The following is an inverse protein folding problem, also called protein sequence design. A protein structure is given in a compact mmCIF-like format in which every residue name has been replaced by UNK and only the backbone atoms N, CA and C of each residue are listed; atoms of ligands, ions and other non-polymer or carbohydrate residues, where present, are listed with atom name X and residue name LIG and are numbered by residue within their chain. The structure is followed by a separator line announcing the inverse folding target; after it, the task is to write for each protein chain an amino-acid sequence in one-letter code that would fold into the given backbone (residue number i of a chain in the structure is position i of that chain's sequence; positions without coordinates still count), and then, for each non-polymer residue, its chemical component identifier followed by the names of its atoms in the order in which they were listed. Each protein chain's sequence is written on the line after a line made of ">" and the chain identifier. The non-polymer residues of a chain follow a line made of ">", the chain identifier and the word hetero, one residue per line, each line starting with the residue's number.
data_IF_040895000793
#
_entry.id   IF_040895000793
#
_cell.length_a   1.000
_cell.length_b   1.000
_cell.length_c   1.000
_cell.angle_alpha   90.00
_cell.angle_beta   90.00
_cell.angle_gamma   90.00
#
_symmetry.space_group_name_H-M   'P 1'
#
loop_
_entity.id
_entity.type
_entity.pdbx_description
1 polymer ?
#
# COMPACT_ATOMS: atom_id res chain seq x y z
N UNK A 1 2.89 -15.46 1.00
CA UNK A 1 4.16 -16.39 1.87
C UNK A 1 4.41 -15.03 2.24
N UNK A 2 4.62 -14.85 3.89
CA UNK A 2 5.07 -13.50 4.65
C UNK A 2 6.20 -13.11 4.31
N UNK A 3 5.95 -11.74 3.71
CA UNK A 3 7.50 -10.87 3.36
C UNK A 3 7.43 -8.91 4.08
N UNK A 4 8.25 -8.40 3.75
CA UNK A 4 8.81 -7.26 4.82
C UNK A 4 8.21 -6.13 3.46
N UNK A 5 7.69 -5.52 3.28
CA UNK A 5 7.90 -4.50 2.52
C UNK A 5 8.11 -2.70 3.17
N UNK A 6 9.11 -2.45 2.26
CA UNK A 6 9.78 -1.46 2.67
C UNK A 6 9.64 -0.35 2.04
N UNK A 7 9.79 1.00 2.75
CA UNK A 7 9.52 2.45 2.05
C UNK A 7 10.91 2.48 1.37
N UNK A 8 10.97 3.04 0.02
CA UNK A 8 12.44 3.54 0.08
C UNK A 8 12.68 4.68 0.33
N UNK A 9 14.15 4.62 0.33
CA UNK A 9 14.53 6.05 0.82
C UNK A 9 14.89 6.99 0.76
N UNK A 10 14.59 7.11 -0.95
CA UNK A 10 14.68 8.43 -1.47
C UNK A 10 13.17 8.81 -1.79
N UNK A 11 12.38 8.89 -1.13
CA UNK A 11 10.91 9.41 -1.52
C UNK A 11 10.45 9.85 0.02
N UNK A 12 11.07 9.94 0.72
CA UNK A 12 10.34 10.95 1.60
C UNK A 12 9.28 10.70 2.39
N UNK A 13 8.51 10.48 2.09
CA UNK A 13 6.85 9.88 2.84
C UNK A 13 6.12 9.39 1.29
N UNK A 14 5.12 8.34 1.50
CA UNK A 14 4.29 7.78 0.53
C UNK A 14 2.64 7.80 1.35
N UNK A 15 1.86 7.82 0.31
CA UNK A 15 0.52 7.82 0.94
C UNK A 15 -0.17 6.21 0.77
N UNK A 16 -0.40 5.82 2.05
CA UNK A 16 -1.42 4.30 1.21
C UNK A 16 -2.88 4.91 1.35
N UNK A 17 -3.67 4.16 0.90
CA UNK A 17 -4.68 4.52 0.43
C UNK A 17 -5.99 3.36 0.34
N UNK A 18 -7.20 3.27 0.72
CA UNK A 18 -7.95 2.24 -0.08
C UNK A 18 -8.46 2.41 -0.96
N UNK A 19 -8.49 2.81 -1.84
CA UNK A 19 -8.85 2.83 -3.56
C UNK A 19 -7.52 2.89 -4.08
N UNK A 20 -7.90 2.26 -5.57
CA UNK A 20 -6.44 3.04 -6.61
C UNK A 20 -6.50 4.87 -7.26
N UNK A 21 -7.69 5.59 -6.69
CA UNK A 21 -7.97 6.73 -6.99
C UNK A 21 -6.54 7.33 -6.84
N UNK A 22 -6.13 8.92 -7.61
CA UNK A 22 -4.99 9.37 -7.01
C UNK A 22 -5.24 10.29 -5.51
N UNK A 23 -4.13 10.50 -4.83
CA UNK A 23 -4.32 11.08 -3.76
C UNK A 23 -5.37 12.36 -3.88
N UNK A 24 -4.91 13.01 -4.86
CA UNK A 24 -6.19 14.53 -5.45
C UNK A 24 -7.58 14.15 -5.76
N UNK A 25 -7.85 13.03 -5.60
CA UNK A 25 -9.00 12.26 -6.22
C UNK A 25 -9.88 11.91 -4.75
N UNK A 26 -9.37 11.64 -3.54
CA UNK A 26 -9.82 11.54 -2.33
C UNK A 26 -10.27 12.24 -1.72
N UNK A 27 -11.45 11.87 -1.05
CA UNK A 27 -12.08 13.08 -0.32
C UNK A 27 -11.81 12.61 1.39
N UNK A 28 -11.71 14.12 1.70
CA UNK A 28 -11.43 14.06 3.20
C UNK A 28 -11.44 13.28 4.03
N UNK A 29 -12.39 12.71 3.64
CA UNK A 29 -13.15 11.36 4.68
C UNK A 29 -12.33 9.97 4.18
N UNK A 30 -11.51 9.86 3.39
CA UNK A 30 -11.01 8.43 3.09
C UNK A 30 -10.03 8.17 3.79
N UNK A 31 -9.83 7.03 4.33
CA UNK A 31 -8.86 6.57 4.96
C UNK A 31 -7.79 6.80 4.08
N UNK A 32 -6.34 7.19 4.89
CA UNK A 32 -5.04 7.48 4.47
C UNK A 32 -3.83 6.97 5.39
N UNK A 33 -2.72 6.56 4.92
CA UNK A 33 -1.85 6.37 6.44
C UNK A 33 -0.62 6.74 5.86
N UNK A 34 0.23 8.11 6.26
CA UNK A 34 1.21 8.71 5.72
C UNK A 34 2.48 7.63 6.55
N UNK A 35 3.47 6.50 5.20
CA UNK A 35 4.57 5.79 5.60
C UNK A 35 5.43 6.69 5.17
N UNK A 36 6.51 6.86 6.22
CA UNK A 36 8.03 7.57 6.20
C UNK A 36 9.11 6.49 5.35
N UNK A 37 9.89 6.86 4.57
CA UNK A 37 10.88 6.51 3.96
C UNK A 37 12.08 5.87 4.96
N UNK A 38 12.33 4.55 4.51
CA UNK A 38 13.26 3.24 5.57
C UNK A 38 11.97 2.23 6.51
N UNK A 39 10.75 3.13 6.54
CA UNK A 39 9.68 2.11 7.42
C UNK A 39 9.54 0.88 6.85
N UNK A 40 9.64 -0.03 7.88
CA UNK A 40 9.35 -1.63 7.44
C UNK A 40 8.25 -2.03 7.58
N UNK A 41 7.85 -2.61 7.13
CA UNK A 41 6.29 -3.60 7.62
C UNK A 41 6.53 -4.89 6.91
N UNK A 42 6.32 -5.67 8.23
CA UNK A 42 5.62 -7.28 7.81
C UNK A 42 4.24 -6.98 7.23
N UNK A 43 4.48 -7.90 5.87
CA UNK A 43 3.02 -8.16 5.04
C UNK A 43 2.57 -9.62 5.14
N UNK A 44 1.36 -10.00 5.10
CA UNK A 44 1.25 -11.63 5.04
C UNK A 44 0.93 -11.34 2.95
N UNK A 45 0.60 -10.71 2.43
CA UNK A 45 0.42 -10.60 1.11
C UNK A 45 -0.05 -8.76 0.14
N UNK A 46 1.24 -9.56 -1.27
CA UNK A 46 0.96 -8.33 -1.82
C UNK A 46 0.71 -8.77 -3.59
N UNK A 47 -0.87 -8.09 -3.30
CA UNK A 47 -1.21 -8.72 -4.81
C UNK A 47 -1.03 -7.34 -6.06
N UNK A 48 -0.60 -7.69 -6.96
CA UNK A 48 0.24 -6.77 -7.76
C UNK A 48 -0.66 -6.53 -8.73
N UNK A 49 -1.97 -6.76 -8.62
CA UNK A 49 -3.25 -6.28 -9.88
C UNK A 49 -2.51 -7.22 -11.28
N UNK A 50 -3.45 -6.76 -12.23
CA UNK A 50 -3.34 -7.46 -13.38
C UNK A 50 -2.67 -5.80 -14.61
N UNK A 51 -2.53 -6.23 -15.25
CA UNK A 51 -1.60 -4.87 -16.43
C UNK A 51 -2.68 -4.72 -17.06
N UNK A 52 -4.18 -5.70 -17.08
CA UNK A 52 -5.35 -5.74 -18.20
C UNK A 52 -6.40 -4.96 -17.78
N UNK A 53 -6.34 -3.51 -18.11
CA UNK A 53 -7.56 -2.38 -18.14
C UNK A 53 -8.74 -3.16 -17.64
N UNK A 54 -9.17 -4.15 -18.75
CA UNK A 54 -10.49 -4.84 -18.08
C UNK A 54 -10.39 -6.07 -16.93
N UNK A 55 -9.35 -6.36 -16.39
CA UNK A 55 -9.61 -7.05 -15.19
C UNK A 55 -9.86 -6.58 -13.88
N UNK A 56 -10.57 -7.39 -13.27
CA UNK A 56 -11.14 -6.66 -11.74
C UNK A 56 -10.08 -6.80 -10.78
N UNK A 57 -8.69 -6.91 -11.13
CA UNK A 57 -7.91 -6.72 -10.39
C UNK A 57 -6.81 -5.75 -11.19
N UNK A 58 -7.47 -5.10 -12.04
CA UNK A 58 -7.23 -3.47 -12.27
C UNK A 58 -6.49 -2.44 -11.38
N UNK A 59 -5.98 -2.35 -11.19
CA UNK A 59 -4.85 -0.98 -10.22
C UNK A 59 -4.26 -0.19 -10.40
N UNK A 60 -4.97 0.29 -11.85
CA UNK A 60 -4.23 1.31 -12.43
C UNK A 60 -3.01 0.84 -13.25
N UNK A 61 -2.07 0.19 -13.12
CA UNK A 61 -0.74 -0.22 -13.30
C UNK A 61 0.20 -0.16 -12.30
N UNK A 62 -0.19 1.08 -11.42
CA UNK A 62 0.46 1.88 -10.61
C UNK A 62 1.09 1.41 -9.18
N UNK A 63 -0.24 0.55 -8.60
CA UNK A 63 -0.42 0.21 -7.62
C UNK A 63 -0.49 -1.52 -7.16
N UNK A 64 0.54 -1.42 -5.90
CA UNK A 64 -0.04 -2.61 -5.33
C UNK A 64 -1.01 -2.68 -4.43
N UNK A 65 -1.89 -3.79 -4.12
CA UNK A 65 -2.88 -4.34 -2.75
C UNK A 65 -2.14 -4.67 -1.84
N UNK A 66 -1.87 -4.34 -0.80
CA UNK A 66 -0.87 -4.89 0.15
C UNK A 66 -1.41 -5.30 1.43
N UNK A 67 -1.48 -6.54 2.01
CA UNK A 67 -2.13 -7.04 2.94
C UNK A 67 -1.13 -6.47 4.43
N UNK A 68 -0.84 -5.51 5.18
CA UNK A 68 0.05 -6.29 6.48
C UNK A 68 -0.69 -7.13 7.44
N UNK A 69 0.75 -7.93 8.03
CA UNK A 69 0.39 -8.12 9.52
C UNK A 69 -0.34 -7.43 10.48
N UNK A 70 -0.19 -6.62 10.45
CA UNK A 70 -0.54 -5.55 11.72
C UNK A 70 -1.31 -4.57 11.06
N UNK A 71 -2.59 -4.81 11.69
CA UNK A 71 -3.64 -3.32 11.28
C UNK A 71 -2.67 -2.07 11.19
N UNK A 72 -3.05 -1.41 10.43
CA UNK A 72 -2.30 0.17 10.45
C UNK A 72 -3.54 0.97 10.53
N UNK A 73 -3.49 1.52 11.52
CA UNK A 73 -4.02 3.30 12.01
C UNK A 73 -4.45 4.26 11.20
N UNK A 74 -5.30 4.55 9.97
CA UNK A 74 -5.61 5.65 9.31
C UNK A 74 -5.21 7.08 10.45
N UNK A 75 -4.92 8.22 8.97
CA UNK A 75 -4.38 9.43 9.92
C UNK A 75 -5.74 10.31 10.59
N UNK A 76 -6.88 10.41 9.44
CA UNK A 76 -7.89 10.79 9.50
C UNK A 76 -8.82 9.80 10.35
N UNK A 77 -9.02 9.48 11.77
CA UNK A 77 -9.85 8.70 12.59
C UNK A 77 -10.25 6.90 12.03
N UNK A 78 -11.46 6.84 12.04
CA UNK A 78 -11.53 5.77 12.20
C UNK A 78 -11.04 4.07 12.65
N UNK A 79 -11.43 2.80 12.66
CA UNK A 79 -10.78 2.02 12.76
C UNK A 79 -9.56 1.74 11.72
N UNK A 80 -8.13 0.67 12.46
CA UNK A 80 -7.11 -0.06 11.89
C UNK A 80 -7.50 -0.92 10.82
N UNK A 81 -6.84 -0.57 9.73
CA UNK A 81 -6.87 -1.34 8.67
C UNK A 81 -5.69 -1.78 8.18
N UNK A 82 -6.27 -3.10 7.63
CA UNK A 82 -5.11 -3.80 7.32
C UNK A 82 -4.53 -4.35 5.80
N UNK A 83 -5.45 -3.71 4.78
CA UNK A 83 -5.41 -3.68 3.29
C UNK A 83 -5.14 -2.33 2.78
N UNK A 84 -4.11 -2.24 1.91
CA UNK A 84 -4.21 -0.86 1.63
C UNK A 84 -3.24 -0.77 -0.16
N UNK A 85 -3.64 -0.17 -0.70
CA UNK A 85 -3.42 0.40 -2.27
C UNK A 85 -1.94 1.19 -1.94
N UNK A 86 -0.93 0.89 -2.52
CA UNK A 86 0.48 1.27 -1.68
C UNK A 86 1.08 1.48 -3.07
N UNK A 87 1.60 2.74 -3.60
CA UNK A 87 2.52 2.99 -4.51
C UNK A 87 3.61 2.40 -5.60
N UNK A 88 3.20 1.53 -6.63
CA UNK A 88 4.88 0.15 -6.53
C UNK A 88 5.96 0.75 -6.69
N UNK A 89 6.38 2.08 -7.07
CA UNK A 89 7.28 2.58 -7.11
C UNK A 89 8.30 3.35 -5.89
N UNK A 90 7.26 3.54 -4.85
CA UNK A 90 7.96 3.87 -3.00
C UNK A 90 8.47 2.81 -2.81
N UNK A 91 7.93 1.64 -3.13
CA UNK A 91 7.90 0.28 -2.43
C UNK A 91 9.12 -0.58 -2.64
N UNK A 92 9.47 -1.34 -1.71
CA UNK A 92 10.38 -2.75 -1.99
C UNK A 92 10.09 -3.75 -1.36
N UNK A 93 9.13 -4.80 -1.61
CA UNK A 93 9.28 -6.32 -0.96
C UNK A 93 10.73 -7.30 -0.87
N UNK A 94 10.71 -7.73 0.25
CA UNK A 94 11.95 -8.40 0.46
C UNK A 94 11.33 -9.59 0.78
N UNK A 95 11.61 -11.05 0.26
CA UNK A 95 10.93 -11.93 0.13
C UNK A 95 10.98 -12.66 1.43
N UNK A 96 11.00 -13.27 2.29
CA UNK A 96 11.14 -14.19 3.41
C UNK A 96 11.57 -15.67 2.91
N UNK A 97 12.31 -15.60 2.52
CA UNK A 97 13.11 -17.54 1.48
C UNK A 97 13.39 -18.37 3.15
N UNK A 98 12.41 -19.38 3.09
CA UNK A 98 12.13 -19.96 4.23
C UNK A 98 13.47 -21.18 4.46
#
# INVERSE_FOLDING_TARGET
>A
MPSILRIKDNVGTTTFKQSSLQVKDLKKSDPTYVAKAGTLFFVSSVDRGSSDAKSANYYGGDHWKVTFKDKLKPQEGGESIQTWFVYREHVEEYRLIP
#
